data_IF_598403045023
#
_entry.id   IF_598403045023
#
_cell.length_a   1.000
_cell.length_b   1.000
_cell.length_c   1.000
_cell.angle_alpha   90.00
_cell.angle_beta   90.00
_cell.angle_gamma   90.00
#
_symmetry.space_group_name_H-M   'P 1'
#
loop_
_entity.id
_entity.type
_entity.pdbx_description
1 polymer ?
#
# COMPACT_ATOMS: atom_id res chain seq x y z
N UNK A 1 -6.03 1.65 -4.68
CA UNK A 1 -5.46 0.17 -5.41
C UNK A 1 -4.28 -0.23 -6.16
N UNK A 2 -3.59 1.29 -6.72
CA UNK A 2 -2.43 1.03 -6.72
C UNK A 2 -1.12 1.33 -5.99
N UNK A 3 -1.10 1.96 -4.53
CA UNK A 3 -0.64 2.02 -3.84
C UNK A 3 -0.45 0.60 -2.95
N UNK A 4 -1.61 -0.68 -3.75
CA UNK A 4 -1.66 -1.71 -3.03
C UNK A 4 -0.60 -3.04 -4.09
N UNK A 5 -1.05 -2.62 -5.21
CA UNK A 5 -0.08 -2.73 -6.44
C UNK A 5 1.08 -2.52 -6.47
N UNK A 6 1.67 -1.46 -5.81
CA UNK A 6 3.13 -0.98 -5.78
C UNK A 6 3.67 -1.88 -4.52
N UNK A 7 3.12 -1.97 -3.49
CA UNK A 7 3.25 -2.53 -2.41
C UNK A 7 3.66 -3.55 -2.88
N UNK A 8 3.13 -4.49 -3.13
CA UNK A 8 3.14 -5.82 -3.58
C UNK A 8 3.99 -6.56 -4.59
N UNK A 9 4.08 -5.48 -5.89
CA UNK A 9 5.48 -5.75 -6.84
C UNK A 9 6.33 -5.01 -6.28
N UNK A 10 6.47 -4.53 -5.22
CA UNK A 10 8.07 -4.24 -4.37
C UNK A 10 8.36 -5.50 -3.19
N UNK A 11 7.29 -6.16 -2.53
CA UNK A 11 7.43 -7.06 -1.85
C UNK A 11 5.93 -8.31 -2.20
N UNK A 12 5.73 -9.28 -3.14
CA UNK A 12 4.95 -9.91 -3.01
C UNK A 12 4.05 -10.95 -1.79
N UNK A 13 3.17 -11.38 -1.66
CA UNK A 13 3.04 -12.35 -0.40
C UNK A 13 2.54 -11.40 1.16
N UNK A 14 2.60 -9.85 0.91
CA UNK A 14 1.93 -9.93 2.09
C UNK A 14 0.77 -10.15 3.22
N UNK A 15 0.92 -10.01 4.40
CA UNK A 15 0.05 -9.92 5.27
C UNK A 15 -1.18 -8.45 5.38
N UNK A 16 -2.46 -8.53 5.28
CA UNK A 16 -3.51 -7.69 4.87
C UNK A 16 -2.72 -6.46 5.87
N UNK A 17 -2.35 -6.80 7.19
CA UNK A 17 -1.67 -6.42 8.61
C UNK A 17 -1.04 -5.40 7.75
N UNK A 18 0.38 -6.00 7.27
CA UNK A 18 1.39 -5.28 6.83
C UNK A 18 1.17 -4.29 5.60
N UNK A 19 0.46 -5.07 4.51
CA UNK A 19 -0.39 -4.00 3.59
C UNK A 19 -0.87 -2.94 4.17
N UNK A 20 -1.84 -2.69 5.36
CA UNK A 20 -2.71 -1.30 6.14
C UNK A 20 -1.20 -0.47 6.57
N UNK A 21 -0.24 -0.99 6.60
CA UNK A 21 0.78 -0.17 7.47
C UNK A 21 1.65 0.33 6.69
N UNK A 22 2.00 -0.63 5.50
CA UNK A 22 2.70 -0.06 4.21
C UNK A 22 1.86 1.04 3.16
N UNK A 23 0.16 0.86 3.34
CA UNK A 23 -0.60 1.14 2.37
C UNK A 23 -1.02 2.75 3.03
N UNK A 24 -1.05 2.70 4.50
CA UNK A 24 -1.25 3.85 5.40
C UNK A 24 -3.06 3.61 5.51
N UNK A 25 -3.71 2.39 5.21
CA UNK A 25 -5.07 2.92 4.49
C UNK A 25 -5.94 1.21 6.17
N UNK A 26 -6.56 2.01 6.52
CA UNK A 26 -7.01 0.82 7.90
C UNK A 26 -7.57 -0.71 7.26
N UNK A 27 -7.55 -1.69 8.00
CA UNK A 27 -7.68 -3.18 7.60
C UNK A 27 -8.75 -2.99 7.17
N UNK A 28 -9.90 -2.89 7.49
CA UNK A 28 -11.58 -3.01 7.49
C UNK A 28 -11.52 -2.58 5.75
N UNK A 29 -10.68 -1.29 5.46
CA UNK A 29 -11.13 -0.80 3.97
C UNK A 29 -10.09 -1.40 3.09
N UNK A 30 -9.14 -1.41 4.13
CA UNK A 30 -8.23 -2.55 2.87
C UNK A 30 -8.28 -4.18 2.03
N UNK A 31 -9.21 -4.68 3.57
CA UNK A 31 -9.68 -5.87 3.34
C UNK A 31 -11.06 -6.06 2.10
N UNK A 32 -11.67 -4.63 1.92
CA UNK A 32 -12.76 -4.67 1.34
C UNK A 32 -12.10 -4.24 -0.69
N UNK A 33 -11.20 -3.34 0.04
CA UNK A 33 -9.98 -2.95 -1.56
C UNK A 33 -9.75 -4.07 -1.95
N UNK A 34 -9.19 -5.10 -1.14
CA UNK A 34 -8.59 -6.94 -2.03
C UNK A 34 -9.62 -7.11 -2.51
N UNK A 35 -10.76 -7.66 -1.87
CA UNK A 35 -11.71 -7.96 -2.64
C UNK A 35 -12.24 -7.42 -3.71
N UNK A 36 -12.28 -6.19 -3.97
CA UNK A 36 -12.47 -5.81 -5.22
C UNK A 36 -11.32 -5.95 -6.50
N UNK A 37 -10.11 -5.98 -6.09
CA UNK A 37 -8.83 -6.32 -6.76
C UNK A 37 -8.98 -7.51 -7.11
N UNK A 38 -8.96 -9.07 -6.07
CA UNK A 38 -9.30 -10.27 -6.45
C UNK A 38 -10.62 -10.30 -7.80
N UNK A 39 -11.57 -9.87 -7.11
CA UNK A 39 -13.20 -9.66 -8.63
C UNK A 39 -12.78 -9.14 -9.84
N UNK A 40 -11.30 -8.57 -9.83
CA UNK A 40 -10.52 -7.98 -11.35
C UNK A 40 -9.70 -8.87 -11.36
N UNK A 41 -9.25 -10.03 -11.21
CA UNK A 41 -7.88 -11.14 -11.23
C UNK A 41 -6.81 -10.21 -11.23
N UNK A 42 -6.71 -9.31 -10.22
CA UNK A 42 -4.94 -8.48 -10.21
C UNK A 42 -4.57 -8.84 -8.76
N UNK A 43 -5.18 -9.40 -8.11
CA UNK A 43 -5.02 -9.96 -6.67
C UNK A 43 -5.27 -11.57 -6.56
N UNK A 44 -4.74 -12.06 -5.88
CA UNK A 44 -4.98 -13.57 -4.78
C UNK A 44 -4.89 -13.75 -3.47
N UNK A 45 -5.94 -13.83 -2.44
CA UNK A 45 -5.59 -14.17 -1.25
C UNK A 45 -4.96 -15.68 -1.38
N UNK A 46 -3.49 -16.02 -0.31
CA UNK A 46 -3.17 -17.14 -0.18
C UNK A 46 -2.93 -17.78 1.03
N UNK A 47 -3.47 -18.62 1.36
CA UNK A 47 -3.07 -19.28 3.09
C UNK A 47 -1.67 -19.52 3.24
N UNK A 48 -0.74 -18.83 3.97
CA UNK A 48 0.54 -18.91 4.10
C UNK A 48 0.84 -20.49 4.69
N UNK A 49 2.26 -20.24 4.55
CA UNK A 49 2.47 -22.01 4.80
C UNK A 49 3.38 -22.06 6.01
N UNK A 50 2.91 -21.13 7.20
CA UNK A 50 2.86 -21.19 8.54
C UNK A 50 1.75 -22.41 8.87
N UNK A 51 2.21 -23.06 10.17
CA UNK A 51 1.50 -23.84 10.59
C UNK A 51 0.29 -23.47 11.06
N UNK A 52 0.09 -22.50 11.02
CA UNK A 52 -1.41 -22.24 11.85
C UNK A 52 -2.56 -21.66 10.80
N UNK A 53 -2.31 -21.94 9.54
CA UNK A 53 -3.28 -21.94 8.36
C UNK A 53 -4.22 -20.93 8.21
N UNK A 54 -4.00 -19.68 9.23
CA UNK A 54 -5.04 -18.60 9.04
C UNK A 54 -4.58 -17.58 8.26
N UNK A 55 -3.28 -16.88 8.62
CA UNK A 55 -2.79 -16.11 7.97
C UNK A 55 -2.98 -16.12 6.21
N UNK A 56 -3.73 -14.81 6.16
CA UNK A 56 -4.31 -15.01 4.53
C UNK A 56 -3.13 -13.80 4.08
N UNK A 57 -2.62 -14.09 3.29
CA UNK A 57 -1.06 -13.55 2.57
C UNK A 57 -2.01 -13.23 1.21
N UNK A 58 -2.04 -11.91 0.70
CA UNK A 58 -2.25 -11.75 -0.89
C UNK A 58 -0.97 -11.27 -1.90
N UNK A 59 -1.07 -12.26 -2.63
CA UNK A 59 -0.12 -11.88 -3.81
C UNK A 59 -0.92 -11.10 -5.30
N UNK A 60 0.11 -10.88 -5.98
CA UNK A 60 -0.08 -10.48 -7.60
C UNK A 60 -0.68 -11.68 -8.16
N UNK A 61 -1.45 -11.62 -9.12
CA UNK A 61 -1.60 -12.49 -10.49
C UNK A 61 -0.74 -12.11 -11.55
N UNK A 62 -0.70 -12.96 -12.34
CA UNK A 62 0.19 -12.47 -13.34
C UNK A 62 -0.84 -11.00 -14.38
N UNK A 63 -2.33 -10.41 -14.07
CA UNK A 63 -2.51 -9.31 -14.79
C UNK A 63 -1.74 -8.70 -13.76
N UNK A 64 -2.50 -9.28 -12.32
CA UNK A 64 -1.81 -7.93 -11.07
C UNK A 64 -0.33 -7.11 -11.40
N UNK A 65 0.82 -8.16 -11.87
CA UNK A 65 2.10 -8.04 -12.15
C UNK A 65 2.17 -7.12 -13.40
N UNK A 66 1.23 -7.36 -14.46
CA UNK A 66 1.81 -6.97 -15.47
C UNK A 66 0.81 -5.05 -15.62
N UNK A 67 -0.11 -5.14 -14.64
CA UNK A 67 -0.68 -3.64 -14.49
C UNK A 67 0.32 -2.93 -13.41
N UNK A 68 0.75 -2.86 -12.50
CA UNK A 68 1.72 -2.84 -11.58
C UNK A 68 2.83 -2.32 -12.53
N UNK A 69 3.21 -3.07 -13.29
CA UNK A 69 4.40 -2.86 -14.28
C UNK A 69 4.30 -1.35 -14.92
N UNK A 70 2.66 -1.48 -15.46
CA UNK A 70 2.67 -0.59 -16.16
C UNK A 70 2.42 1.30 -15.70
N UNK A 71 2.16 1.28 -14.01
CA UNK A 71 1.80 1.92 -13.11
C UNK A 71 3.08 2.24 -12.30
N UNK A 72 3.83 1.98 -12.14
CA UNK A 72 5.19 2.43 -11.41
C UNK A 72 5.38 2.96 -11.64
N UNK A 73 6.22 3.21 -13.26
CA UNK A 73 6.99 4.74 -13.75
C UNK A 73 6.32 5.63 -13.69
N UNK A 74 4.51 5.55 -14.08
CA UNK A 74 3.74 6.52 -13.72
C UNK A 74 4.02 7.28 -12.13
N UNK A 75 3.99 6.60 -11.47
CA UNK A 75 4.23 7.18 -10.28
C UNK A 75 5.14 7.74 -9.83
N UNK A 76 6.04 6.95 -10.10
CA UNK A 76 7.81 7.55 -10.15
C UNK A 76 8.37 8.94 -10.94
N UNK A 77 7.59 8.97 -12.19
CA UNK A 77 7.34 10.23 -12.87
C UNK A 77 6.73 11.88 -11.96
N UNK A 78 5.64 10.76 -11.56
CA UNK A 78 5.05 11.85 -10.63
C UNK A 78 5.82 12.67 -8.92
N UNK A 79 6.27 11.42 -8.27
CA UNK A 79 7.31 11.62 -7.27
C UNK A 79 8.56 12.65 -7.87
N UNK A 80 8.94 12.40 -9.41
CA UNK A 80 10.02 13.21 -9.32
C UNK A 80 9.78 14.35 -9.60
N UNK A 81 8.63 14.59 -10.38
CA UNK A 81 8.05 16.24 -10.60
C UNK A 81 7.77 17.00 -8.75
N UNK A 82 7.36 16.02 -8.03
CA UNK A 82 6.92 16.32 -6.55
C UNK A 82 7.98 16.81 -5.89
N UNK A 83 8.90 16.46 -6.09
CA UNK A 83 10.67 16.33 -5.42
C UNK A 83 11.53 17.04 -6.03
N UNK A 84 10.84 18.22 -7.43
CA UNK A 84 11.77 18.84 -8.27
C UNK A 84 12.47 19.57 -7.48
N UNK A 85 13.55 19.79 -7.43
CA UNK A 85 14.42 21.07 -6.54
C UNK A 85 14.75 20.71 -5.19
N UNK A 86 14.52 19.25 -4.80
CA UNK A 86 14.46 18.82 -2.92
C UNK A 86 15.84 18.20 -3.20
N UNK A 87 16.46 18.26 -2.23
CA UNK A 87 17.57 17.40 -1.84
C UNK A 87 17.04 16.60 -1.60
N UNK A 88 18.09 15.18 -1.49
CA UNK A 88 17.84 13.67 -1.27
C UNK A 88 17.22 13.68 0.83
N UNK A 89 18.09 14.61 1.40
CA UNK A 89 17.96 15.03 2.49
C UNK A 89 16.42 15.43 3.27
N UNK A 90 16.12 16.77 2.28
CA UNK A 90 14.97 17.42 2.29
C UNK A 90 14.10 16.12 1.91
N UNK A 91 14.10 15.58 0.72
CA UNK A 91 12.55 14.68 0.29
C UNK A 91 12.64 13.52 1.59
N UNK A 92 13.53 13.23 2.29
CA UNK A 92 13.46 12.23 3.15
C UNK A 92 13.17 12.71 4.78
N UNK A 93 13.76 14.39 4.84
CA UNK A 93 12.43 15.09 5.81
C UNK A 93 11.35 15.48 5.89
N UNK A 94 10.83 15.39 4.44
CA UNK A 94 9.39 15.84 3.77
C UNK A 94 9.04 14.37 4.36
N UNK A 95 9.05 12.97 3.69
CA UNK A 95 8.76 12.06 3.90
C UNK A 95 8.77 11.86 5.85
N UNK A 96 9.52 11.75 6.57
CA UNK A 96 9.02 11.31 7.98
C UNK A 96 8.48 12.69 9.00
N UNK A 97 8.53 13.44 8.14
CA UNK A 97 7.31 14.77 8.82
C UNK A 97 5.98 14.45 8.50
N UNK A 98 5.34 13.57 6.97
CA UNK A 98 4.17 13.51 6.32
C UNK A 98 4.08 11.97 7.11
N UNK A 99 4.81 11.27 7.69
CA UNK A 99 4.88 10.67 8.58
C UNK A 99 3.96 10.13 9.80
N UNK A 100 4.39 11.55 10.38
CA UNK A 100 4.39 12.06 11.70
C UNK A 100 2.77 13.08 11.53
N UNK A 101 2.96 13.43 10.95
CA UNK A 101 1.53 13.71 10.59
C UNK A 101 0.40 13.07 10.16
N UNK A 102 0.27 12.03 9.47
CA UNK A 102 -0.25 10.68 9.17
C UNK A 102 -1.12 9.91 10.53
N UNK A 103 0.73 10.09 11.60
CA UNK A 103 0.10 9.23 12.80
C UNK A 103 -0.34 10.20 13.64
N UNK A 104 -0.29 11.47 13.47
CA UNK A 104 -1.38 12.57 14.58
C UNK A 104 -2.79 12.51 13.96
N UNK A 105 -2.87 12.32 13.06
CA UNK A 105 -4.11 12.18 12.13
C UNK A 105 -4.95 10.52 12.38
N UNK A 106 -3.92 9.81 12.46
CA UNK A 106 -4.68 8.16 12.74
C UNK A 106 -5.05 7.95 14.08
N UNK A 107 -4.53 9.42 15.33
CA UNK A 107 -4.98 8.86 17.09
C UNK A 107 -6.21 9.78 16.58
N UNK A 108 -7.66 9.20 16.51
CA UNK A 108 -8.57 9.65 16.93
C UNK A 108 -9.12 11.23 17.01
N UNK A 109 -8.21 11.77 16.28
CA UNK A 109 -8.21 13.89 16.30
C UNK A 109 -9.64 13.86 15.21
N UNK A 110 -10.11 13.27 14.63
CA UNK A 110 -11.76 13.79 13.90
C UNK A 110 -12.81 13.01 13.43
N UNK A 111 -13.08 11.94 14.62
CA UNK A 111 -14.03 11.30 15.12
C UNK A 111 -14.59 11.74 16.37
N UNK A 112 -14.21 13.20 17.14
CA UNK A 112 -14.46 13.58 17.87
C UNK A 112 -14.87 14.86 17.54
N UNK A 113 -15.13 15.43 16.63
CA UNK A 113 -15.30 16.65 16.07
C UNK A 113 -16.45 16.81 14.73
N UNK A 114 -17.17 15.48 14.85
CA UNK A 114 -18.45 15.95 14.59
C UNK A 114 -19.66 14.85 14.47
#
# INVERSE_FOLDING_TARGET
MWRVLAALHHRDGLRISDLADLTSIDISTLSRLIGKMEKRGLVARRRGPEADGRVVAVALTAVGRATARAIVPVARRYETAALAGFTADEADALKRMLVRVYANLGGEALDSAA
#
